data_IF_015573328089
#
_entry.id   IF_015573328089
#
_cell.length_a   1.000
_cell.length_b   1.000
_cell.length_c   1.000
_cell.angle_alpha   90.00
_cell.angle_beta   90.00
_cell.angle_gamma   90.00
#
_symmetry.space_group_name_H-M   'P 1'
#
loop_
_entity.id
_entity.type
_entity.pdbx_description
1 polymer ?
#
# COMPACT_ATOMS: atom_id res chain seq x y z
N UNK A 1 -58.04 7.66 -41.72
CA UNK A 1 -56.88 7.20 -41.05
C UNK A 1 -55.93 7.38 -41.63
N UNK A 2 -54.92 8.55 -41.75
CA UNK A 2 -53.59 7.99 -42.60
C UNK A 2 -52.09 7.59 -41.92
N UNK A 3 -51.80 6.74 -41.88
CA UNK A 3 -50.44 6.35 -41.50
C UNK A 3 -49.60 6.99 -42.02
N UNK A 4 -48.55 8.57 -41.35
CA UNK A 4 -47.59 8.59 -42.03
C UNK A 4 -46.46 8.08 -41.40
N UNK A 5 -46.20 7.23 -42.57
CA UNK A 5 -44.43 6.17 -42.63
C UNK A 5 -43.39 7.57 -42.83
N UNK A 6 -42.88 7.34 -41.39
CA UNK A 6 -41.63 7.91 -40.82
C UNK A 6 -40.71 7.43 -41.87
N UNK A 7 -40.34 8.55 -43.26
CA UNK A 7 -39.04 8.64 -43.42
C UNK A 7 -37.68 8.26 -42.50
N UNK A 8 -37.17 6.59 -43.04
CA UNK A 8 -35.96 7.07 -41.76
C UNK A 8 -34.83 6.86 -43.05
N UNK A 9 -34.67 8.56 -42.82
CA UNK A 9 -33.43 8.88 -43.27
C UNK A 9 -31.92 7.53 -42.92
N UNK A 10 -31.75 7.11 -43.87
CA UNK A 10 -30.07 6.32 -43.51
C UNK A 10 -28.94 7.22 -43.36
N UNK A 11 -28.31 6.23 -42.13
CA UNK A 11 -27.23 7.03 -42.08
C UNK A 11 -25.81 7.69 -43.16
N UNK A 12 -25.85 9.00 -43.67
CA UNK A 12 -24.59 9.27 -44.35
C UNK A 12 -23.46 8.72 -44.18
N UNK A 13 -22.50 8.22 -45.40
CA UNK A 13 -20.94 7.77 -45.56
C UNK A 13 -20.51 8.62 -44.30
N UNK A 14 -20.09 10.10 -44.51
CA UNK A 14 -19.87 11.04 -43.56
C UNK A 14 -20.00 10.88 -41.84
N UNK A 15 -21.23 10.71 -41.91
CA UNK A 15 -21.92 10.47 -40.31
C UNK A 15 -21.28 9.10 -39.96
N UNK A 16 -21.34 8.08 -40.70
CA UNK A 16 -20.73 6.98 -40.00
C UNK A 16 -18.88 6.87 -39.72
N UNK A 17 -18.50 7.62 -40.66
CA UNK A 17 -16.86 8.40 -40.23
C UNK A 17 -16.28 9.06 -39.30
N UNK A 18 -17.71 9.86 -39.12
CA UNK A 18 -17.37 10.45 -38.05
C UNK A 18 -17.84 9.82 -36.45
N UNK A 19 -19.13 8.89 -36.48
CA UNK A 19 -19.06 8.36 -35.43
C UNK A 19 -18.03 7.78 -34.95
N UNK A 20 -17.35 6.62 -35.80
CA UNK A 20 -16.27 5.26 -36.26
C UNK A 20 -15.10 6.60 -35.09
N UNK A 21 -14.49 7.07 -35.73
CA UNK A 21 -13.40 8.33 -35.59
C UNK A 21 -13.65 9.02 -34.03
N UNK A 22 -15.51 9.55 -33.61
CA UNK A 22 -15.54 9.77 -32.03
C UNK A 22 -15.06 8.96 -31.71
N UNK A 23 -16.22 7.88 -31.47
CA UNK A 23 -16.25 6.06 -30.73
C UNK A 23 -14.50 6.28 -30.63
N UNK A 24 -13.39 5.67 -31.83
CA UNK A 24 -12.04 5.51 -31.26
C UNK A 24 -11.68 6.32 -30.53
N UNK A 25 -11.60 7.48 -30.64
CA UNK A 25 -11.21 8.52 -29.81
C UNK A 25 -11.34 8.55 -28.27
N UNK A 26 -12.67 8.12 -28.36
CA UNK A 26 -13.27 8.00 -26.65
C UNK A 26 -12.85 6.48 -25.85
N UNK A 27 -12.48 5.82 -27.15
CA UNK A 27 -12.53 4.40 -26.38
C UNK A 27 -11.24 4.62 -25.98
N UNK A 28 -10.10 4.99 -26.65
CA UNK A 28 -8.56 5.25 -25.99
C UNK A 28 -8.85 6.40 -25.13
N UNK A 29 -9.54 7.27 -24.92
CA UNK A 29 -9.32 8.12 -23.45
C UNK A 29 -9.75 7.33 -22.74
N UNK A 30 -10.72 5.73 -22.74
CA UNK A 30 -10.98 5.31 -21.24
C UNK A 30 -9.98 4.49 -20.82
N UNK A 31 -8.76 3.83 -21.82
CA UNK A 31 -8.28 2.81 -20.94
C UNK A 31 -7.06 3.68 -20.67
N UNK A 32 -6.51 4.81 -20.27
CA UNK A 32 -5.52 5.14 -19.45
C UNK A 32 -6.27 5.65 -17.99
N UNK A 33 -7.22 6.37 -17.70
CA UNK A 33 -7.45 6.14 -16.32
C UNK A 33 -8.38 4.92 -15.57
N UNK A 34 -8.46 3.83 -16.41
CA UNK A 34 -8.54 2.35 -15.80
C UNK A 34 -7.19 1.93 -15.50
N UNK A 35 -6.15 1.75 -16.35
CA UNK A 35 -4.44 1.60 -15.89
C UNK A 35 -4.27 2.36 -14.57
N UNK A 36 -4.47 4.06 -14.58
CA UNK A 36 -3.99 4.32 -13.21
C UNK A 36 -4.92 4.18 -12.28
N UNK A 37 -6.04 3.93 -12.34
CA UNK A 37 -6.85 3.65 -11.09
C UNK A 37 -6.57 2.08 -10.54
N UNK A 38 -6.07 1.04 -11.63
CA UNK A 38 -5.52 -0.32 -10.98
C UNK A 38 -4.58 0.14 -10.66
N UNK A 39 -3.16 0.71 -10.76
CA UNK A 39 -1.92 0.80 -9.95
C UNK A 39 -1.89 1.60 -8.91
N UNK A 40 -2.50 2.81 -8.92
CA UNK A 40 -2.88 3.16 -7.70
C UNK A 40 -4.03 2.40 -6.46
N UNK A 41 -5.12 1.80 -6.89
CA UNK A 41 -5.21 0.55 -6.20
C UNK A 41 -4.44 -0.61 -5.99
N UNK A 42 -3.77 -1.03 -6.20
CA UNK A 42 -2.25 -2.33 -5.83
C UNK A 42 -1.51 -1.09 -4.75
N UNK A 43 -0.84 -0.31 -5.28
CA UNK A 43 -0.08 0.50 -4.37
C UNK A 43 -1.10 1.04 -3.14
N UNK A 44 -1.61 0.95 -2.90
CA UNK A 44 -3.02 1.71 -1.70
C UNK A 44 -2.66 0.30 -0.87
N UNK A 45 -3.35 -1.14 -1.32
CA UNK A 45 -3.14 -2.50 -0.79
C UNK A 45 -1.68 -3.12 -0.38
N UNK A 46 -0.57 -2.53 -1.60
CA UNK A 46 0.28 -2.82 -0.86
C UNK A 46 1.00 -1.83 0.51
N UNK A 47 0.46 -0.60 0.86
CA UNK A 47 0.97 -0.08 1.86
C UNK A 47 0.33 -0.67 3.25
N UNK A 48 -1.30 -0.90 2.77
CA UNK A 48 -2.26 -1.29 3.69
C UNK A 48 -1.49 -2.11 4.77
N UNK A 49 -1.26 -3.21 3.39
CA UNK A 49 -0.02 -4.54 4.29
C UNK A 49 0.68 -4.05 4.86
N UNK A 50 1.65 -3.38 4.39
CA UNK A 50 2.37 -3.06 5.02
C UNK A 50 2.58 -2.06 6.44
N UNK A 51 1.47 -1.25 6.51
CA UNK A 51 1.41 -1.07 8.19
C UNK A 51 0.70 -1.76 8.65
N UNK A 52 -0.41 -2.59 8.26
CA UNK A 52 -0.68 -3.86 9.32
C UNK A 52 0.65 -4.85 10.11
N UNK A 53 1.54 -5.03 9.19
CA UNK A 53 2.89 -5.82 9.24
C UNK A 53 4.17 -5.34 10.54
N UNK A 54 3.59 -3.77 9.96
CA UNK A 54 4.95 -2.98 11.34
C UNK A 54 3.77 -2.89 12.59
N UNK A 55 2.71 -2.47 12.34
CA UNK A 55 1.71 -2.66 13.14
C UNK A 55 1.68 -4.10 14.43
N UNK A 56 1.92 -5.16 13.97
CA UNK A 56 1.50 -6.40 14.44
C UNK A 56 3.04 -6.78 14.71
N UNK A 57 4.20 -6.25 13.93
CA UNK A 57 5.44 -6.86 14.74
C UNK A 57 5.45 -6.02 15.89
N UNK A 58 4.99 -4.51 16.11
CA UNK A 58 5.19 -3.97 17.45
C UNK A 58 4.47 -4.94 18.20
N UNK A 59 2.86 -5.13 18.16
CA UNK A 59 2.50 -5.44 19.10
C UNK A 59 2.99 -7.23 19.52
N UNK A 60 3.77 -7.68 18.74
CA UNK A 60 4.49 -9.07 19.04
C UNK A 60 5.71 -8.54 20.41
N UNK A 61 6.31 -7.31 19.84
CA UNK A 61 7.22 -6.78 20.47
C UNK A 61 6.50 -6.44 22.31
N UNK A 62 5.47 -5.89 22.31
CA UNK A 62 4.95 -5.09 23.28
C UNK A 62 4.38 -6.70 24.27
N UNK A 63 3.90 -7.84 23.81
CA UNK A 63 3.67 -9.04 24.20
C UNK A 63 4.46 -9.52 24.75
N UNK A 64 5.89 -9.29 24.39
CA UNK A 64 6.93 -10.38 24.92
C UNK A 64 6.91 -10.14 26.04
N UNK A 65 7.40 -11.50 27.07
CA UNK A 65 7.08 -11.71 28.79
C UNK A 65 8.93 -11.28 29.19
N UNK A 66 9.60 -11.48 28.40
CA UNK A 66 10.86 -11.24 29.13
C UNK A 66 11.69 -9.22 28.42
N UNK A 67 11.64 -8.70 28.98
CA UNK A 67 12.19 -7.22 28.70
C UNK A 67 13.15 -6.74 28.14
N UNK A 68 14.44 -7.52 28.70
CA UNK A 68 15.88 -8.00 28.70
C UNK A 68 16.29 -8.82 27.48
N UNK A 69 15.28 -9.27 26.67
CA UNK A 69 15.62 -10.25 25.64
C UNK A 69 15.43 -9.49 24.33
N UNK A 70 14.60 -8.48 24.72
CA UNK A 70 14.02 -7.56 23.44
C UNK A 70 14.47 -7.50 22.17
N UNK A 71 15.93 -6.93 22.64
CA UNK A 71 16.92 -6.55 21.74
C UNK A 71 17.79 -7.98 20.58
N UNK A 72 17.94 -8.94 21.63
CA UNK A 72 18.10 -10.38 20.94
C UNK A 72 17.58 -10.71 20.14
N UNK A 73 15.79 -10.60 19.93
CA UNK A 73 14.65 -11.37 20.08
C UNK A 73 14.33 -11.01 19.00
N UNK A 74 14.33 -9.32 18.30
CA UNK A 74 13.37 -8.69 17.38
C UNK A 74 14.31 -7.19 16.87
N UNK A 75 15.63 -7.56 17.32
CA UNK A 75 16.96 -6.45 16.51
C UNK A 75 16.64 -7.83 15.18
N UNK A 76 16.68 -6.89 14.20
CA UNK A 76 16.67 -7.84 13.36
C UNK A 76 16.14 -7.23 11.50
N UNK A 77 17.31 -7.45 9.99
CA UNK A 77 16.65 -7.17 9.23
C UNK A 77 15.83 -8.24 8.38
N UNK A 78 15.02 -8.59 7.60
CA UNK A 78 14.23 -9.87 7.22
C UNK A 78 14.08 -8.83 5.45
N UNK A 79 14.35 -9.62 4.72
CA UNK A 79 14.15 -9.53 3.32
C UNK A 79 12.83 -10.36 3.08
N UNK A 80 11.58 -9.82 1.82
CA UNK A 80 10.71 -10.81 1.55
C UNK A 80 9.63 -10.65 2.58
N UNK A 81 9.99 -9.68 3.57
CA UNK A 81 8.77 -9.51 4.50
C UNK A 81 8.31 -8.32 4.53
N UNK A 82 7.05 -7.98 4.66
CA UNK A 82 5.72 -9.22 4.91
C UNK A 82 5.52 -9.84 3.39
N UNK A 83 6.06 -9.22 2.61
CA UNK A 83 5.67 -9.91 1.03
C UNK A 83 7.45 -9.49 0.19
N UNK A 84 7.29 -10.37 -1.12
CA UNK A 84 8.66 -10.10 -1.90
C UNK A 84 8.69 -8.90 -2.75
N UNK A 85 9.97 -8.28 -2.40
CA UNK A 85 10.04 -6.85 -2.92
C UNK A 85 9.94 -5.76 -1.36
N UNK A 86 9.56 -6.46 -0.25
CA UNK A 86 9.63 -5.54 0.64
C UNK A 86 10.87 -5.98 1.62
N UNK A 87 11.37 -5.25 2.69
CA UNK A 87 12.35 -5.32 4.05
C UNK A 87 11.74 -4.61 5.11
N UNK A 88 11.77 -5.43 5.89
CA UNK A 88 11.60 -5.07 7.20
C UNK A 88 12.75 -4.95 8.31
N UNK A 89 12.99 -3.65 8.68
CA UNK A 89 14.08 -3.73 9.60
C UNK A 89 13.70 -3.26 10.78
N UNK A 90 13.29 -3.93 12.39
CA UNK A 90 13.46 -4.31 13.47
C UNK A 90 14.73 -2.99 14.10
N UNK A 91 14.79 -1.94 14.46
CA UNK A 91 15.67 -1.84 15.32
C UNK A 91 15.11 -1.65 16.85
N UNK A 92 16.32 -2.22 17.86
CA UNK A 92 15.94 -2.30 19.49
C UNK A 92 16.95 -1.32 20.19
N UNK A 93 16.64 -0.13 20.52
CA UNK A 93 17.59 0.94 21.35
C UNK A 93 16.76 0.39 22.93
N UNK A 94 18.02 0.11 23.71
CA UNK A 94 17.73 0.29 25.19
C UNK A 94 18.35 1.32 26.02
N UNK A 95 17.62 2.06 26.76
CA UNK A 95 18.34 4.01 27.52
C UNK A 95 18.63 3.43 28.61
N UNK A 96 19.33 3.79 29.65
CA UNK A 96 19.54 3.62 31.13
C UNK A 96 19.43 2.32 31.70
N UNK A 97 20.59 1.75 31.18
CA UNK A 97 19.77 -0.15 31.47
C UNK A 97 19.87 -0.14 32.96
N UNK A 98 19.38 -0.80 33.86
CA UNK A 98 18.88 -0.81 35.08
C UNK A 98 19.07 0.30 36.39
N UNK A 99 18.84 0.93 35.76
CA UNK A 99 18.15 2.00 36.57
C UNK A 99 16.82 2.73 36.52
N UNK A 100 16.35 3.40 37.40
CA UNK A 100 14.67 3.82 37.32
C UNK A 100 14.33 4.31 36.00
N UNK A 101 15.00 4.91 34.87
CA UNK A 101 14.76 5.05 33.37
C UNK A 101 15.11 4.48 32.53
N UNK A 102 15.27 3.26 32.95
CA UNK A 102 15.53 2.27 31.98
C UNK A 102 14.04 1.85 31.05
N UNK A 103 14.30 2.16 29.78
CA UNK A 103 13.39 2.32 28.41
C UNK A 103 13.99 1.92 27.27
N UNK A 104 13.53 0.77 26.53
CA UNK A 104 13.57 0.19 25.20
C UNK A 104 12.37 1.03 23.90
N UNK A 105 13.62 1.62 23.69
CA UNK A 105 12.20 2.16 22.24
C UNK A 105 12.81 0.70 20.66
N UNK A 106 11.54 0.75 20.06
CA UNK A 106 11.79 -0.30 18.96
C UNK A 106 10.92 0.48 18.06
N UNK A 107 11.46 0.61 16.77
CA UNK A 107 11.32 0.97 15.91
C UNK A 107 11.55 -0.12 14.82
N UNK A 108 10.13 -0.02 13.92
CA UNK A 108 9.96 -1.45 12.82
C UNK A 108 9.61 0.02 11.33
N UNK A 109 10.43 -0.47 10.31
CA UNK A 109 10.65 -0.16 9.38
C UNK A 109 10.42 -0.85 8.31
N UNK A 110 9.30 -0.55 7.53
CA UNK A 110 9.21 -1.03 6.25
C UNK A 110 9.59 -0.61 4.91
N UNK A 111 9.85 -0.70 3.67
CA UNK A 111 10.79 0.11 2.75
C UNK A 111 10.97 -1.62 1.50
N UNK A 112 10.77 -0.99 0.58
CA UNK A 112 10.85 -2.06 -0.80
C UNK A 112 10.08 -1.23 -2.11
N UNK A 113 10.19 -2.05 -2.98
CA UNK A 113 9.34 -1.94 -4.20
C UNK A 113 7.89 -1.44 -3.79
N UNK A 114 6.93 -0.79 -4.60
CA UNK A 114 5.96 -0.26 -4.70
C UNK A 114 5.37 0.67 -3.71
N UNK A 115 6.52 0.86 -2.30
CA UNK A 115 6.06 2.02 -1.54
C UNK A 115 6.79 2.98 -1.53
N UNK A 116 6.33 4.19 -1.99
CA UNK A 116 6.47 5.09 -1.99
C UNK A 116 7.39 6.08 -1.12
N UNK A 117 7.18 5.65 0.19
CA UNK A 117 7.81 5.91 1.38
C UNK A 117 7.98 5.05 2.12
N UNK A 118 8.59 4.58 3.05
CA UNK A 118 8.76 3.67 3.94
C UNK A 118 8.20 4.09 5.14
N UNK A 119 7.41 2.75 5.77
CA UNK A 119 6.05 2.94 6.82
C UNK A 119 7.42 2.82 8.07
N UNK A 120 6.94 3.19 9.49
CA UNK A 120 7.93 3.44 10.02
C UNK A 120 6.72 3.72 11.23
N UNK A 121 6.94 2.34 12.22
CA UNK A 121 6.01 2.31 13.71
C UNK A 121 7.26 2.71 14.42
N UNK A 122 6.96 3.27 15.76
CA UNK A 122 7.87 3.19 16.97
C UNK A 122 7.00 2.58 18.17
N UNK A 123 7.13 2.26 18.89
CA UNK A 123 7.03 2.07 20.74
C UNK A 123 7.81 1.91 21.54
N UNK A 124 7.51 2.08 22.80
CA UNK A 124 8.06 2.59 23.71
C UNK A 124 7.90 2.00 24.83
N UNK A 125 8.98 0.89 25.97
CA UNK A 125 8.58 -0.07 26.79
C UNK A 125 9.75 0.60 27.83
N UNK A 126 9.16 0.72 28.88
CA UNK A 126 9.72 0.49 30.11
C UNK A 126 9.99 -0.56 30.53
N UNK A 127 11.14 -0.63 31.11
CA UNK A 127 11.31 -1.85 32.48
C UNK A 127 10.03 -2.25 33.48
N UNK A 128 9.90 -3.39 33.54
CA UNK A 128 8.69 -3.46 34.95
C UNK A 128 9.41 -3.07 35.88
#
# INVERSE_FOLDING_TARGET
MRAHVRNRDGFTLIEVIMAVTILSAVTLMMAAPASKFLSATSNSQRRILASAAADAQIALVRMSPVYDSLRVKFDSTRINVPFPGLTRVTSVVRTAAGTAGDITRVVVTISGSGLATPIKRTATIAAP
#
